data_IF_945285742750
#
_entry.id   IF_945285742750
#
_cell.length_a   1.000
_cell.length_b   1.000
_cell.length_c   1.000
_cell.angle_alpha   90.00
_cell.angle_beta   90.00
_cell.angle_gamma   90.00
#
_symmetry.space_group_name_H-M   'P 1'
#
loop_
_entity.id
_entity.type
_entity.pdbx_description
1 polymer ?
#
# COMPACT_ATOMS: atom_id res chain seq x y z
N UNK A 1 -55.75 -25.92 4.52
CA UNK A 1 -54.91 -24.39 3.75
C UNK A 1 -53.81 -23.81 4.36
N UNK A 2 -52.77 -23.93 5.30
CA UNK A 2 -52.15 -23.20 5.46
C UNK A 2 -50.95 -24.06 5.54
N UNK A 3 -50.66 -25.57 4.90
CA UNK A 3 -49.75 -26.51 4.94
C UNK A 3 -48.68 -25.86 3.77
N UNK A 4 -49.38 -26.15 2.67
CA UNK A 4 -48.36 -25.14 1.39
C UNK A 4 -47.76 -24.01 1.62
N UNK A 5 -48.43 -23.31 2.46
CA UNK A 5 -47.76 -21.75 2.25
C UNK A 5 -46.85 -21.69 3.62
N UNK A 6 -46.63 -22.13 4.27
CA UNK A 6 -45.57 -22.48 5.26
C UNK A 6 -44.23 -22.97 4.95
N UNK A 7 -44.72 -23.77 4.03
CA UNK A 7 -43.52 -24.51 2.91
C UNK A 7 -42.94 -23.65 2.44
N UNK A 8 -43.41 -22.65 1.36
CA UNK A 8 -43.27 -21.88 0.70
C UNK A 8 -42.35 -20.89 0.95
N UNK A 9 -42.97 -20.23 2.19
CA UNK A 9 -42.24 -19.62 3.02
C UNK A 9 -40.98 -19.68 3.47
N UNK A 10 -40.84 -21.04 4.18
CA UNK A 10 -39.52 -21.78 4.98
C UNK A 10 -38.57 -22.12 3.64
N UNK A 11 -38.73 -22.20 2.11
CA UNK A 11 -37.73 -22.27 1.45
C UNK A 11 -37.57 -20.77 1.25
N UNK A 12 -38.57 -19.69 0.99
CA UNK A 12 -37.84 -18.50 0.63
C UNK A 12 -37.36 -18.03 1.42
N UNK A 13 -37.16 -17.87 2.67
CA UNK A 13 -36.54 -17.78 3.72
C UNK A 13 -34.74 -18.18 3.63
N UNK A 14 -34.75 -19.94 3.99
CA UNK A 14 -33.68 -20.57 3.27
C UNK A 14 -32.59 -19.84 2.09
N UNK A 15 -33.48 -19.90 1.14
CA UNK A 15 -32.92 -19.19 -0.32
C UNK A 15 -32.15 -17.71 0.31
N UNK A 16 -32.84 -17.13 1.33
CA UNK A 16 -31.73 -15.59 1.27
C UNK A 16 -30.93 -15.45 2.44
N UNK A 17 -31.04 -16.33 2.92
CA UNK A 17 -29.87 -16.82 4.08
C UNK A 17 -28.41 -17.42 3.32
N UNK A 18 -28.48 -18.12 1.82
CA UNK A 18 -27.34 -18.51 0.99
C UNK A 18 -26.64 -16.99 0.01
N UNK A 19 -27.96 -15.75 0.20
CA UNK A 19 -26.49 -14.55 -0.25
C UNK A 19 -25.93 -14.20 0.52
N UNK A 20 -25.75 -14.65 1.96
CA UNK A 20 -24.37 -14.52 2.88
C UNK A 20 -23.00 -15.02 2.69
N UNK A 21 -22.94 -15.99 1.95
CA UNK A 21 -21.72 -16.33 1.38
C UNK A 21 -21.44 -15.96 -0.15
N UNK A 22 -21.83 -15.04 -0.99
CA UNK A 22 -22.05 -14.22 -2.38
C UNK A 22 -21.37 -12.82 -2.61
N UNK A 23 -20.41 -12.60 -1.76
CA UNK A 23 -19.52 -11.59 -0.94
C UNK A 23 -19.02 -11.29 -2.35
N UNK A 24 -18.84 -10.51 -3.06
CA UNK A 24 -17.58 -9.60 -4.25
C UNK A 24 -16.82 -10.25 -4.02
N UNK A 25 -16.01 -10.71 -5.68
CA UNK A 25 -14.57 -11.69 -5.34
C UNK A 25 -13.50 -10.31 -4.83
N UNK A 26 -13.25 -10.72 -3.69
CA UNK A 26 -11.71 -9.95 -3.13
C UNK A 26 -10.44 -10.06 -4.26
N UNK A 27 -10.62 -9.29 -5.83
CA UNK A 27 -10.25 -9.91 -6.51
C UNK A 27 -9.28 -8.29 -6.48
N UNK A 28 -8.30 -8.25 -6.67
CA UNK A 28 -7.67 -6.58 -7.05
C UNK A 28 -8.44 -5.98 -8.62
N UNK A 29 -9.79 -5.97 -9.08
CA UNK A 29 -9.77 -5.63 -10.15
C UNK A 29 -9.63 -4.43 -10.58
N UNK A 30 -9.40 -3.41 -9.27
CA UNK A 30 -8.66 -2.09 -9.53
C UNK A 30 -7.61 -1.78 -9.70
N UNK A 31 -6.76 -2.67 -9.67
CA UNK A 31 -5.24 -3.12 -9.55
C UNK A 31 -4.38 -2.78 -8.75
N UNK A 32 -2.68 -3.03 -8.24
CA UNK A 32 -2.08 -2.79 -7.62
C UNK A 32 -1.97 -1.19 -7.75
N UNK A 33 -2.16 -0.24 -6.64
CA UNK A 33 -1.11 0.72 -6.37
C UNK A 33 -0.49 1.01 -6.39
N UNK A 34 1.24 1.35 -7.46
CA UNK A 34 2.29 1.67 -7.22
C UNK A 34 2.61 2.62 -6.40
N UNK A 35 3.23 2.13 -5.48
CA UNK A 35 4.12 3.61 -4.19
C UNK A 35 5.00 4.63 -5.25
N UNK A 36 4.79 6.11 -4.82
CA UNK A 36 5.71 6.52 -5.28
C UNK A 36 7.00 6.33 -5.28
N UNK A 37 8.08 7.06 -6.27
CA UNK A 37 9.14 6.62 -6.75
C UNK A 37 10.07 7.65 -5.16
N UNK A 38 10.85 6.45 -4.38
CA UNK A 38 11.39 7.26 -3.46
C UNK A 38 11.86 8.51 -3.27
N UNK A 39 12.37 9.23 -4.54
CA UNK A 39 12.97 10.11 -4.52
C UNK A 39 12.47 11.62 -5.04
N UNK A 40 11.15 11.31 -4.98
CA UNK A 40 9.26 12.44 -5.09
C UNK A 40 9.45 13.39 -4.09
N UNK A 41 10.09 13.27 -2.82
CA UNK A 41 9.83 13.74 -1.70
C UNK A 41 9.03 13.06 -0.88
N UNK A 42 8.94 13.40 0.40
CA UNK A 42 8.07 12.99 1.77
C UNK A 42 6.70 13.69 2.01
N UNK A 43 6.44 14.52 1.31
CA UNK A 43 5.37 15.94 1.82
C UNK A 43 4.12 15.11 1.01
N UNK A 44 3.13 15.38 1.14
CA UNK A 44 1.80 15.37 0.68
C UNK A 44 1.60 15.93 -0.42
N UNK A 45 2.41 17.29 -1.00
CA UNK A 45 2.63 17.76 -1.98
C UNK A 45 3.44 16.89 -2.82
N UNK A 46 3.16 16.76 -4.54
CA UNK A 46 3.97 16.15 -5.60
C UNK A 46 4.97 17.07 -5.44
N UNK A 47 6.09 16.07 -5.55
CA UNK A 47 7.69 16.60 -5.73
C UNK A 47 8.10 17.53 -4.92
N UNK A 48 7.64 17.64 -3.61
CA UNK A 48 7.90 18.74 -2.24
C UNK A 48 8.42 17.79 -1.37
N UNK A 49 9.29 18.47 -0.67
CA UNK A 49 10.02 18.11 0.61
C UNK A 49 9.46 18.72 1.69
N UNK A 50 9.43 17.95 3.00
CA UNK A 50 9.45 18.37 4.25
C UNK A 50 10.75 19.37 4.81
N UNK A 51 10.24 19.91 6.30
CA UNK A 51 11.34 20.05 7.42
C UNK A 51 12.70 19.08 7.88
N UNK A 52 12.33 17.36 7.36
CA UNK A 52 12.74 16.48 7.52
C UNK A 52 14.10 16.10 6.27
N UNK A 53 13.40 16.72 4.46
CA UNK A 53 14.22 16.63 3.62
C UNK A 53 16.11 17.33 3.95
N UNK A 54 16.89 15.71 3.72
CA UNK A 54 18.27 16.32 3.87
C UNK A 54 18.52 17.51 3.08
N UNK A 55 19.44 18.31 3.87
CA UNK A 55 19.95 19.68 3.85
C UNK A 55 20.42 20.16 2.94
N UNK A 56 20.43 20.92 1.47
CA UNK A 56 21.33 20.64 -0.14
C UNK A 56 20.26 19.32 -1.07
N UNK A 57 19.56 18.72 -0.62
CA UNK A 57 19.09 17.60 -1.39
C UNK A 57 17.83 18.44 -2.14
N UNK A 58 17.31 18.30 -3.51
CA UNK A 58 16.13 18.71 -4.34
C UNK A 58 15.62 17.64 -4.38
N UNK A 59 14.14 17.62 -4.15
CA UNK A 59 13.32 16.48 -4.40
C UNK A 59 13.02 16.15 -5.85
N UNK A 60 13.01 14.94 -6.08
CA UNK A 60 12.97 14.71 -7.69
C UNK A 60 14.72 14.14 -8.10
N UNK A 61 15.73 14.57 -7.35
CA UNK A 61 16.55 14.23 -8.02
C UNK A 61 17.91 12.91 -7.43
N UNK A 62 17.00 12.24 -8.29
CA UNK A 62 17.25 10.37 -8.47
C UNK A 62 19.10 10.09 -7.86
N UNK A 63 19.84 10.76 -8.81
CA UNK A 63 21.57 10.46 -8.56
C UNK A 63 21.59 10.78 -7.49
N UNK A 64 21.52 12.02 -6.68
CA UNK A 64 22.02 12.63 -5.64
C UNK A 64 21.00 11.72 -4.45
N UNK A 65 19.75 11.92 -4.84
CA UNK A 65 19.16 10.44 -3.39
C UNK A 65 20.10 9.37 -3.47
N UNK A 66 20.37 8.34 -4.52
CA UNK A 66 21.26 6.85 -4.74
C UNK A 66 22.04 7.63 -3.99
N UNK A 67 23.14 8.38 -4.35
CA UNK A 67 24.47 8.52 -4.17
C UNK A 67 24.43 8.91 -1.98
N UNK A 68 23.49 9.83 -1.58
CA UNK A 68 23.32 9.95 -0.43
C UNK A 68 22.95 8.48 0.45
N UNK A 69 22.08 7.88 -0.11
CA UNK A 69 22.15 5.92 0.32
C UNK A 69 23.29 5.74 -0.06
N UNK A 70 24.10 5.96 -1.06
CA UNK A 70 25.66 4.56 -0.90
C UNK A 70 26.66 5.27 -0.12
N UNK A 71 26.60 6.73 0.10
CA UNK A 71 27.51 7.48 1.28
C UNK A 71 27.27 7.01 2.68
N UNK A 72 25.83 6.97 2.85
CA UNK A 72 25.13 6.61 4.01
C UNK A 72 25.60 5.12 4.70
N UNK A 73 25.35 3.98 3.65
CA UNK A 73 25.80 2.70 4.12
C UNK A 73 27.29 2.51 4.21
N UNK A 74 28.10 2.97 3.32
CA UNK A 74 29.56 2.55 3.16
C UNK A 74 30.39 3.39 4.47
N UNK A 75 30.23 5.01 4.42
CA UNK A 75 30.52 5.60 5.42
C UNK A 75 29.72 5.49 6.71
N UNK A 76 28.72 5.21 7.16
CA UNK A 76 28.08 5.76 7.94
C UNK A 76 27.69 3.90 9.23
N UNK A 77 27.44 2.97 8.16
CA UNK A 77 26.85 1.82 8.75
C UNK A 77 27.86 0.42 8.65
N UNK A 78 29.16 0.66 7.60
CA UNK A 78 29.66 -0.69 7.01
C UNK A 78 30.90 -0.27 8.33
N UNK A 79 30.97 -1.10 9.25
CA UNK A 79 32.07 -1.03 10.73
C UNK A 79 33.20 -1.83 9.67
N UNK A 80 33.17 -2.31 8.49
CA UNK A 80 34.72 -3.12 8.34
C UNK A 80 35.52 -1.66 7.79
N UNK A 81 34.94 -0.61 7.14
CA UNK A 81 35.32 0.75 6.89
C UNK A 81 36.68 1.16 7.90
N UNK A 82 36.12 0.92 8.78
CA UNK A 82 37.03 1.47 10.27
C UNK A 82 38.18 0.72 10.96
N UNK A 83 37.94 -0.76 10.82
CA UNK A 83 39.25 -1.86 10.95
C UNK A 83 40.63 -1.82 9.99
N UNK A 84 40.38 -1.10 9.31
CA UNK A 84 41.76 -0.79 8.23
C UNK A 84 42.53 0.18 8.62
#
# INVERSE_FOLDING_TARGET
MKRPGLIALGVALAATCLVACGEKPQTNAQGVKHDAVPWSGTSSQQNAGTVFTAPGWKVGDKTAWQQQLKTRTQNGQNEYTKEN
#
